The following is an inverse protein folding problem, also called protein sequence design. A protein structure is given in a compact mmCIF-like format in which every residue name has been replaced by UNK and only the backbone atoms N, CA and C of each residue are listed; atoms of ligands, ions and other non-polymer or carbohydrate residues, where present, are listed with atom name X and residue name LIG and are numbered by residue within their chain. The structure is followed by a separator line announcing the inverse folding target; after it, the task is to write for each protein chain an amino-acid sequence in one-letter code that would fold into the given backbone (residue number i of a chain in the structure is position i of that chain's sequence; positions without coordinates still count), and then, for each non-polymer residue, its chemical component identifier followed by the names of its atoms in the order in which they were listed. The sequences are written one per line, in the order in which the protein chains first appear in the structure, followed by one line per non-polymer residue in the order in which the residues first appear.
data_IF_194817403007
#
_entry.id   IF_194817403007
#
_cell.length_a   1.000
_cell.length_b   1.000
_cell.length_c   1.000
_cell.angle_alpha   90.00
_cell.angle_beta   90.00
_cell.angle_gamma   90.00
#
_symmetry.space_group_name_H-M   'P 1'
#
loop_
_entity.id
_entity.type
_entity.pdbx_description
1 polymer ?
#
# COMPACT_ATOMS: atom_id res chain seq x y z
N UNK A 1 -3.54 8.69 10.97
CA UNK A 1 -4.11 9.26 11.95
C UNK A 1 -4.48 7.64 13.18
N UNK A 2 -4.75 8.57 14.20
CA UNK A 2 -4.84 7.21 15.36
C UNK A 2 -5.79 6.14 15.29
N UNK A 3 -6.20 5.61 14.25
CA UNK A 3 -8.08 5.05 13.88
C UNK A 3 -8.45 3.93 14.37
N UNK A 4 -6.89 2.99 15.29
CA UNK A 4 -7.03 2.28 15.86
C UNK A 4 -7.68 2.64 17.37
N UNK A 5 -7.98 3.63 17.48
CA UNK A 5 -8.70 4.18 19.02
C UNK A 5 -9.68 4.19 18.52
N UNK A 6 -10.61 4.07 17.81
CA UNK A 6 -11.99 4.52 17.28
C UNK A 6 -12.70 3.35 18.07
N UNK A 7 -12.47 1.68 17.84
CA UNK A 7 -12.90 0.84 18.41
C UNK A 7 -12.95 0.87 19.93
N UNK A 8 -11.81 1.24 20.41
CA UNK A 8 -11.24 1.21 22.50
C UNK A 8 -12.26 2.17 22.85
N UNK A 9 -12.57 3.61 22.28
CA UNK A 9 -13.80 4.50 22.80
C UNK A 9 -15.08 4.53 22.51
N UNK A 10 -15.28 3.34 21.91
CA UNK A 10 -16.98 3.34 21.43
C UNK A 10 -17.51 3.79 20.71
N UNK A 11 -16.74 4.56 19.37
CA UNK A 11 -16.45 5.78 18.48
C UNK A 11 -17.43 4.39 17.38
N UNK A 12 -16.53 3.70 17.20
CA UNK A 12 -17.44 2.68 15.77
C UNK A 12 -16.60 1.57 16.19
N UNK A 13 -17.61 0.52 15.67
CA UNK A 13 -17.26 -0.94 15.48
C UNK A 13 -16.71 -2.00 15.13
N UNK A 14 -16.07 -1.05 13.43
CA UNK A 14 -15.27 -1.10 12.57
C UNK A 14 -14.35 -0.27 11.93
N UNK A 15 -12.90 -0.09 11.31
CA UNK A 15 -12.26 0.52 10.95
C UNK A 15 -11.69 0.06 9.65
N UNK A 16 -11.74 0.95 8.46
CA UNK A 16 -10.99 0.74 7.36
C UNK A 16 -9.46 1.36 7.38
N UNK A 17 -8.66 0.56 7.24
CA UNK A 17 -6.95 1.21 7.36
C UNK A 17 -6.22 0.70 6.55
N UNK A 18 -5.32 1.26 5.60
CA UNK A 18 -4.49 0.64 5.08
C UNK A 18 -3.29 -0.16 6.46
N UNK A 19 -2.62 -1.56 6.20
CA UNK A 19 -2.23 -2.34 6.63
C UNK A 19 -1.20 -2.81 5.85
N UNK A 20 0.23 -3.16 6.68
CA UNK A 20 1.56 -3.59 6.07
C UNK A 20 1.20 -5.19 7.17
N UNK A 21 1.80 -5.71 7.47
CA UNK A 21 2.49 -7.15 8.51
C UNK A 21 0.94 -7.56 9.11
N UNK A 22 -0.02 -6.17 9.52
CA UNK A 22 -0.76 -6.03 10.75
C UNK A 22 -0.13 -5.98 12.28
N UNK A 23 0.69 -5.70 12.30
CA UNK A 23 1.53 -5.47 13.96
C UNK A 23 0.96 -4.43 14.23
N UNK A 24 0.50 -3.08 13.48
CA UNK A 24 -0.17 -2.34 14.53
C UNK A 24 -1.93 -2.34 14.65
N UNK A 25 -2.45 -3.39 14.13
CA UNK A 25 -3.75 -3.97 15.25
C UNK A 25 -3.52 -4.74 15.88
N UNK A 26 -2.50 -5.41 16.04
CA UNK A 26 -2.21 -6.49 17.52
C UNK A 26 -2.19 -6.05 18.46
N UNK A 27 -1.27 -4.74 18.18
CA UNK A 27 -0.64 -4.13 19.34
C UNK A 27 -1.55 -3.17 20.46
N UNK A 28 -3.07 -2.96 19.44
CA UNK A 28 -4.23 -2.04 19.93
C UNK A 28 -5.64 -3.43 20.11
N UNK A 29 -4.84 -4.47 20.38
CA UNK A 29 -5.93 -5.07 20.18
C UNK A 29 -7.22 -5.33 19.07
N UNK A 30 -6.51 -5.41 18.10
CA UNK A 30 -7.92 -4.76 16.65
C UNK A 30 -7.09 -6.73 16.12
N UNK A 31 -7.85 -7.29 15.57
CA UNK A 31 -7.83 -8.41 14.49
C UNK A 31 -8.00 -7.96 13.38
N UNK A 32 -7.57 -8.36 12.14
CA UNK A 32 -7.52 -8.05 10.55
C UNK A 32 -9.62 -9.19 10.49
N UNK A 33 -9.97 -8.70 9.58
CA UNK A 33 -11.43 -9.35 9.44
C UNK A 33 -11.59 -9.66 8.27
N UNK A 34 -11.59 -8.36 7.50
CA UNK A 34 -11.71 -8.93 5.93
C UNK A 34 -10.46 -7.94 5.21
N UNK A 35 -9.62 -9.05 3.81
CA UNK A 35 -9.16 -8.10 3.15
C UNK A 35 -9.82 -7.20 2.15
N UNK A 36 -9.75 -5.76 2.00
CA UNK A 36 -10.96 -5.25 0.71
C UNK A 36 -9.73 -5.33 -0.77
N UNK A 37 -8.26 -4.75 -0.32
CA UNK A 37 -7.66 -4.89 -1.32
C UNK A 37 -6.11 -4.84 -1.69
N UNK A 38 -5.72 -5.52 -1.89
CA UNK A 38 -3.79 -5.25 -2.51
C UNK A 38 -4.17 -3.66 -2.98
N UNK A 39 -3.08 -2.84 -2.45
CA UNK A 39 -2.40 -1.60 -2.87
C UNK A 39 -1.06 -1.53 -3.53
N UNK A 40 -0.69 -1.00 -4.39
CA UNK A 40 0.63 -0.72 -4.82
C UNK A 40 0.86 0.92 -4.88
N UNK A 41 2.14 1.13 -4.90
CA UNK A 41 2.84 2.40 -5.11
C UNK A 41 2.48 2.44 -7.08
N UNK A 42 1.92 3.70 -7.17
CA UNK A 42 2.42 3.50 -8.78
C UNK A 42 3.18 5.25 -9.16
N UNK A 43 3.57 5.16 -10.12
CA UNK A 43 4.40 6.18 -10.70
C UNK A 43 3.27 7.00 -11.83
N UNK A 44 2.90 7.84 -11.31
CA UNK A 44 1.58 9.08 -11.78
C UNK A 44 2.68 10.40 -12.56
N UNK A 45 2.44 10.40 -13.78
CA UNK A 45 3.53 11.72 -14.93
C UNK A 45 1.76 12.46 -15.60
N UNK A 46 2.29 13.23 -15.64
CA UNK A 46 1.41 14.84 -15.99
C UNK A 46 1.66 14.33 -17.38
N UNK A 47 0.41 14.69 -18.49
CA UNK A 47 0.33 13.98 -19.81
C UNK A 47 1.30 15.22 -20.81
N UNK A 48 1.24 16.49 -20.36
CA UNK A 48 1.82 17.84 -21.00
C UNK A 48 3.31 17.01 -20.26
N UNK A 49 3.63 17.27 -18.79
CA UNK A 49 4.82 16.98 -18.74
C UNK A 49 5.77 15.72 -20.13
N UNK A 50 4.76 14.44 -20.34
CA UNK A 50 5.08 13.54 -20.73
C UNK A 50 5.50 13.44 -22.05
N UNK A 51 4.57 15.17 -22.67
CA UNK A 51 5.11 15.38 -23.89
C UNK A 51 6.27 16.24 -24.43
N UNK A 52 6.49 17.26 -23.30
CA UNK A 52 7.27 18.33 -23.44
C UNK A 52 8.82 17.84 -23.18
N UNK A 53 8.60 16.63 -21.98
CA UNK A 53 9.91 16.27 -21.19
C UNK A 53 10.14 14.87 -21.38
N UNK A 54 9.59 14.26 -22.51
CA UNK A 54 9.56 12.86 -23.13
C UNK A 54 10.98 11.93 -22.67
N UNK A 55 12.11 12.37 -23.49
CA UNK A 55 13.19 11.55 -23.42
C UNK A 55 14.05 11.54 -21.79
N UNK A 56 13.33 12.81 -20.97
CA UNK A 56 13.83 12.67 -19.37
C UNK A 56 13.01 11.89 -19.07
N UNK A 57 11.99 12.17 -19.24
CA UNK A 57 10.52 11.18 -18.35
C UNK A 57 11.15 9.77 -18.73
N UNK A 58 11.22 9.12 -19.81
CA UNK A 58 11.20 7.96 -20.99
C UNK A 58 12.87 7.34 -19.87
N UNK A 59 13.68 7.67 -19.51
CA UNK A 59 15.24 7.91 -19.05
C UNK A 59 14.80 7.30 -17.30
N UNK A 60 14.18 8.26 -16.81
CA UNK A 60 13.64 8.29 -15.50
C UNK A 60 12.65 6.62 -15.22
N UNK A 61 11.79 6.33 -16.04
CA UNK A 61 10.91 5.30 -16.08
C UNK A 61 11.58 3.88 -16.20
N UNK A 62 12.69 4.10 -17.01
CA UNK A 62 13.02 2.98 -17.54
C UNK A 62 14.16 2.42 -15.95
N UNK A 63 15.03 3.61 -15.45
CA UNK A 63 15.68 3.53 -14.20
C UNK A 63 14.63 2.78 -13.05
N UNK A 64 13.61 3.29 -13.13
CA UNK A 64 12.75 3.11 -11.89
C UNK A 64 12.46 1.01 -12.42
N UNK A 65 12.01 1.53 -13.20
CA UNK A 65 11.99 -0.14 -13.91
C UNK A 65 12.97 -1.30 -13.61
N UNK A 66 13.75 -1.03 -13.53
CA UNK A 66 15.27 -1.66 -13.40
C UNK A 66 15.61 -1.58 -11.76
N UNK A 67 15.48 -0.70 -11.33
CA UNK A 67 15.22 -0.32 -10.13
C UNK A 67 14.25 -1.33 -8.92
N UNK A 68 12.93 -1.39 -9.80
CA UNK A 68 11.83 -2.17 -9.24
C UNK A 68 11.52 -3.86 -9.67
N UNK A 69 12.12 -3.65 -10.74
CA UNK A 69 12.12 -5.33 -11.27
C UNK A 69 12.64 -6.62 -10.22
N UNK A 70 13.70 -6.31 -9.25
CA UNK A 70 13.81 -7.67 -7.83
C UNK A 70 12.71 -7.23 -7.59
N UNK A 71 11.35 -6.93 -7.09
CA UNK A 71 10.59 -6.36 -6.26
C UNK A 71 9.27 -7.72 -6.76
N UNK A 72 9.47 -8.67 -5.78
CA UNK A 72 8.69 -10.19 -5.65
C UNK A 72 7.81 -9.73 -4.81
N UNK A 73 6.00 -9.53 -5.15
CA UNK A 73 5.34 -9.46 -4.01
C UNK A 73 4.95 -10.73 -2.86
N UNK A 74 5.44 -10.65 -1.77
CA UNK A 74 5.41 -11.57 -0.43
C UNK A 74 4.40 -12.67 -1.08
N UNK A 75 5.13 -13.81 -0.92
CA UNK A 75 4.20 -14.96 -1.30
C UNK A 75 2.93 -14.62 -0.41
N UNK A 76 1.42 -15.02 -1.38
CA UNK A 76 0.52 -15.52 -1.09
C UNK A 76 0.45 -16.66 -0.28
N UNK A 77 0.97 -17.41 0.74
CA UNK A 77 1.13 -18.17 1.52
C UNK A 77 0.82 -17.94 3.08
N UNK A 78 -0.03 -17.76 3.28
CA UNK A 78 -0.11 -17.56 5.11
C UNK A 78 -1.65 -17.51 5.26
N UNK A 79 -2.65 -18.04 4.48
CA UNK A 79 -4.36 -17.91 4.66
C UNK A 79 -4.72 -19.09 4.86
N UNK A 80 -4.21 -20.30 5.14
CA UNK A 80 -4.31 -21.65 5.62
C UNK A 80 -3.87 -22.15 6.75
N UNK A 81 -4.16 -21.87 7.72
CA UNK A 81 -3.87 -22.22 8.89
C UNK A 81 -5.04 -21.42 10.13
#
# INVERSE_FOLDING_TARGET
GSMELAPLVDLADLIVAVVDTGNTLRANGLEPRDLIMDISARLIVNKVAMKMKHARIKSFIADLETAVNPWRPHEASDLSS
#
